data_IF_540389844747
#
_entry.id   IF_540389844747
#
_cell.length_a   1.000
_cell.length_b   1.000
_cell.length_c   1.000
_cell.angle_alpha   90.00
_cell.angle_beta   90.00
_cell.angle_gamma   90.00
#
_symmetry.space_group_name_H-M   'P 1'
#
loop_
_entity.id
_entity.type
_entity.pdbx_description
1 polymer ?
#
# COMPACT_ATOMS: atom_id res chain seq x y z
N UNK A 1 11.32 32.75 -12.74
CA UNK A 1 11.26 33.18 -10.96
C UNK A 1 11.54 32.90 -10.37
N UNK A 2 12.59 33.21 -9.28
CA UNK A 2 13.45 33.02 -7.97
C UNK A 2 12.62 32.74 -6.87
N UNK A 3 12.76 31.84 -5.82
CA UNK A 3 12.34 31.86 -4.46
C UNK A 3 12.09 33.08 -3.93
N UNK A 4 13.03 33.85 -4.57
CA UNK A 4 13.35 35.19 -3.67
C UNK A 4 12.24 36.45 -4.52
N UNK A 5 12.08 36.62 -5.89
CA UNK A 5 11.28 37.36 -6.58
C UNK A 5 9.57 36.71 -5.96
N UNK A 6 9.72 35.44 -5.69
CA UNK A 6 8.35 34.65 -5.40
C UNK A 6 7.65 35.54 -4.03
N UNK A 7 8.42 35.76 -3.08
CA UNK A 7 8.36 36.32 -1.88
C UNK A 7 8.15 37.90 -1.89
N UNK A 8 8.17 38.71 -2.84
CA UNK A 8 8.20 39.93 -2.82
C UNK A 8 7.52 40.17 -3.86
N UNK A 9 6.61 39.39 -4.50
CA UNK A 9 5.01 39.95 -5.26
C UNK A 9 3.77 39.74 -4.08
N UNK A 10 3.05 40.50 -4.59
CA UNK A 10 1.61 41.27 -3.52
C UNK A 10 0.95 39.86 -3.65
N UNK A 11 0.02 39.70 -3.00
CA UNK A 11 -0.63 38.75 -2.58
C UNK A 11 -1.93 38.25 -3.45
N UNK A 12 -2.41 39.33 -3.98
CA UNK A 12 -3.52 39.44 -5.40
C UNK A 12 -2.26 38.54 -6.19
N UNK A 13 -1.34 39.00 -7.05
CA UNK A 13 -0.10 38.81 -8.04
C UNK A 13 0.15 37.07 -7.68
N UNK A 14 0.04 36.68 -6.73
CA UNK A 14 0.89 35.08 -6.31
C UNK A 14 -0.55 34.18 -6.41
N UNK A 15 -1.64 35.03 -5.99
CA UNK A 15 -3.26 34.03 -6.09
C UNK A 15 -3.33 34.08 -7.36
N UNK A 16 -3.01 34.95 -8.67
CA UNK A 16 -3.38 35.17 -10.34
C UNK A 16 -2.30 34.12 -10.66
N UNK A 17 -1.59 34.04 -10.37
CA UNK A 17 0.08 33.41 -11.18
C UNK A 17 -0.56 31.40 -10.76
N UNK A 18 -1.06 31.48 -9.40
CA UNK A 18 -1.31 30.14 -9.06
C UNK A 18 -2.24 29.70 -9.49
N UNK A 19 -3.87 30.82 -9.90
CA UNK A 19 -4.73 30.59 -10.91
C UNK A 19 -4.31 29.73 -12.09
N UNK A 20 -3.17 30.76 -13.02
CA UNK A 20 -2.68 30.61 -14.58
C UNK A 20 -1.89 29.38 -14.87
N UNK A 21 -1.33 29.10 -13.78
CA UNK A 21 0.00 27.64 -12.98
C UNK A 21 -1.49 26.14 -13.35
N UNK A 22 -2.36 26.64 -12.29
CA UNK A 22 -3.17 25.65 -12.36
C UNK A 22 -4.31 25.49 -13.37
N UNK A 23 -4.24 26.30 -14.55
CA UNK A 23 -5.32 26.52 -15.84
C UNK A 23 -4.83 25.88 -16.63
N UNK A 24 -3.26 26.47 -16.69
CA UNK A 24 -2.11 25.51 -17.54
C UNK A 24 -1.72 23.93 -17.51
N UNK A 25 -2.05 24.16 -15.64
CA UNK A 25 -1.59 22.46 -15.81
C UNK A 25 -3.08 21.63 -16.17
N UNK A 26 -4.77 22.30 -16.03
CA UNK A 26 -5.83 21.64 -16.98
C UNK A 26 -6.07 21.41 -18.10
N UNK A 27 -5.12 22.21 -18.61
CA UNK A 27 -5.15 22.57 -20.59
C UNK A 27 -3.96 21.57 -20.60
N UNK A 28 -2.90 21.57 -20.15
CA UNK A 28 -2.24 20.22 -20.30
C UNK A 28 -2.71 18.82 -19.99
N UNK A 29 -3.00 18.73 -19.34
CA UNK A 29 -3.83 17.52 -18.63
C UNK A 29 -5.23 17.45 -19.57
N UNK A 30 -5.98 18.70 -20.36
CA UNK A 30 -6.97 18.13 -21.01
C UNK A 30 -6.25 18.16 -22.71
N UNK A 31 -5.15 18.38 -22.62
CA UNK A 31 -4.62 18.20 -24.38
C UNK A 31 -3.73 17.17 -24.41
N UNK A 32 -2.97 16.81 -22.94
CA UNK A 32 -2.35 15.30 -23.21
C UNK A 32 -3.45 13.98 -23.12
N UNK A 33 -5.08 14.17 -22.76
CA UNK A 33 -5.66 13.31 -22.72
C UNK A 33 -6.56 13.30 -24.12
N UNK A 34 -5.90 13.21 -25.32
CA UNK A 34 -6.41 13.05 -26.41
C UNK A 34 -6.23 11.62 -27.09
N UNK A 35 -5.47 10.84 -26.52
CA UNK A 35 -5.23 9.26 -26.71
C UNK A 35 -6.74 9.20 -25.35
N UNK A 36 -7.94 8.89 -25.92
CA UNK A 36 -8.93 8.62 -25.79
C UNK A 36 -8.63 7.09 -24.84
N UNK A 37 -8.49 6.92 -23.27
CA UNK A 37 -8.89 6.01 -22.75
C UNK A 37 -10.27 4.80 -23.34
N UNK A 38 -9.16 3.58 -24.39
CA UNK A 38 -10.24 2.80 -24.08
C UNK A 38 -10.71 1.69 -23.39
N UNK A 39 -11.68 1.86 -22.19
CA UNK A 39 -12.37 0.90 -21.29
C UNK A 39 -11.83 -0.48 -21.66
N UNK A 40 -11.95 -1.67 -20.56
CA UNK A 40 -11.82 -3.15 -21.09
C UNK A 40 -13.10 -2.78 -21.89
N UNK A 41 -13.50 -4.06 -23.08
CA UNK A 41 -14.61 -4.33 -23.37
C UNK A 41 -15.90 -4.66 -22.44
N UNK A 42 -15.58 -4.93 -21.34
CA UNK A 42 -16.24 -5.07 -19.92
C UNK A 42 -16.17 -4.62 -18.92
N UNK A 43 -16.04 -3.51 -18.48
CA UNK A 43 -15.80 -2.91 -17.09
C UNK A 43 -16.16 -3.37 -15.87
N UNK A 44 -15.72 -3.45 -15.00
CA UNK A 44 -16.12 -4.39 -14.30
C UNK A 44 -17.24 -3.30 -13.29
N UNK A 45 -18.71 -3.28 -12.94
CA UNK A 45 -19.18 -2.56 -12.65
C UNK A 45 -19.21 -2.21 -10.79
N UNK A 46 -18.02 -2.21 -10.57
CA UNK A 46 -17.39 -2.07 -8.76
C UNK A 46 -18.29 -1.00 -7.96
N UNK A 47 -18.92 0.26 -8.74
CA UNK A 47 -19.98 0.78 -7.93
C UNK A 47 -20.88 0.43 -7.61
N UNK A 48 -21.43 -1.01 -7.78
CA UNK A 48 -22.69 -1.87 -7.50
C UNK A 48 -21.92 -2.10 -6.05
N UNK A 49 -21.11 -3.00 -5.59
CA UNK A 49 -20.39 -3.46 -4.65
C UNK A 49 -20.86 -2.47 -3.33
N UNK A 50 -22.06 -3.09 -2.78
CA UNK A 50 -22.31 -1.92 -2.26
C UNK A 50 -21.92 -2.20 -0.25
N UNK A 51 -21.95 -4.14 -0.03
CA UNK A 51 -21.64 -4.60 1.04
C UNK A 51 -20.11 -5.42 0.96
N UNK A 52 -19.52 -5.91 1.83
CA UNK A 52 -18.31 -7.00 1.89
C UNK A 52 -16.86 -6.34 1.66
N UNK A 53 -16.25 -7.03 1.92
CA UNK A 53 -14.53 -6.28 2.02
C UNK A 53 -13.74 -6.79 1.13
N UNK A 54 -14.03 -8.04 0.41
CA UNK A 54 -12.77 -8.64 -0.63
C UNK A 54 -13.90 -9.14 -1.77
N UNK A 55 -13.43 -9.04 -2.98
CA UNK A 55 -14.57 -9.37 -4.14
C UNK A 55 -13.48 -10.23 -5.20
N UNK A 56 -13.89 -11.82 -5.97
CA UNK A 56 -13.14 -12.10 -6.61
C UNK A 56 -13.32 -11.45 -8.17
N UNK A 57 -12.75 -12.00 -8.82
CA UNK A 57 -12.82 -11.15 -9.97
C UNK A 57 -14.41 -11.07 -10.94
N UNK A 58 -15.35 -11.68 -10.84
CA UNK A 58 -16.81 -11.41 -10.79
C UNK A 58 -17.59 -10.95 -10.12
N UNK A 59 -16.55 -10.28 -9.36
CA UNK A 59 -17.50 -9.32 -8.53
C UNK A 59 -18.19 -9.98 -7.31
N UNK A 60 -18.23 -11.16 -6.80
CA UNK A 60 -18.72 -12.32 -6.17
C UNK A 60 -17.63 -12.05 -4.79
N UNK A 61 -18.65 -11.92 -3.62
CA UNK A 61 -18.07 -11.59 -2.62
C UNK A 61 -17.45 -12.30 -1.43
N UNK A 62 -15.95 -12.34 -1.44
CA UNK A 62 -15.22 -13.15 -0.69
C UNK A 62 -15.11 -13.56 0.63
N UNK A 63 -15.24 -14.42 1.38
CA UNK A 63 -15.18 -14.74 2.92
C UNK A 63 -13.54 -14.69 3.16
N UNK A 64 -12.82 -14.08 3.37
CA UNK A 64 -11.64 -14.75 3.89
C UNK A 64 -10.77 -14.64 5.33
N UNK A 65 -11.57 -14.48 5.91
CA UNK A 65 -11.77 -14.24 7.42
C UNK A 65 -10.22 -15.68 7.80
N UNK A 66 -10.55 -16.34 7.54
CA UNK A 66 -9.99 -17.60 8.26
C UNK A 66 -8.87 -18.68 6.77
N UNK A 67 -8.17 -17.53 6.12
CA UNK A 67 -7.50 -17.48 5.13
C UNK A 67 -5.72 -17.80 6.05
N UNK A 68 -5.94 -17.04 6.85
CA UNK A 68 -4.42 -17.30 7.87
C UNK A 68 -4.41 -16.98 9.09
N UNK A 69 -5.67 -17.66 9.65
CA UNK A 69 -6.41 -17.65 10.71
C UNK A 69 -5.66 -17.51 12.11
N UNK A 70 -5.10 -16.75 12.82
CA UNK A 70 -3.69 -17.00 13.84
C UNK A 70 -2.33 -16.48 13.66
N UNK A 71 -2.20 -16.50 12.32
CA UNK A 71 -0.76 -16.26 11.73
C UNK A 71 -0.10 -15.19 11.60
N UNK A 72 1.43 -14.78 11.89
CA UNK A 72 2.13 -13.77 11.83
C UNK A 72 2.59 -13.72 10.84
N UNK A 73 2.44 -12.44 10.18
CA UNK A 73 3.08 -11.93 8.68
C UNK A 73 3.68 -10.43 9.06
N UNK A 74 5.11 -10.89 8.13
CA UNK A 74 5.90 -9.88 8.23
C UNK A 74 5.39 -8.90 6.85
N UNK A 75 5.30 -7.29 7.53
CA UNK A 75 4.98 -6.05 6.82
C UNK A 75 6.15 -5.61 6.19
N UNK A 76 6.31 -5.97 5.13
CA UNK A 76 7.91 -5.23 4.35
C UNK A 76 7.17 -3.90 3.99
N UNK A 77 8.03 -2.34 4.30
CA UNK A 77 7.71 -1.31 3.33
C UNK A 77 8.36 -0.91 2.86
N UNK A 78 8.59 0.35 2.82
CA UNK A 78 9.39 1.18 1.61
C UNK A 78 10.47 1.72 2.13
N UNK A 79 10.84 1.99 3.41
CA UNK A 79 12.10 2.74 4.00
C UNK A 79 13.24 2.28 3.91
N UNK A 80 14.35 2.72 3.99
CA UNK A 80 15.85 2.62 3.65
C UNK A 80 16.19 1.63 4.44
N UNK A 81 15.91 1.31 5.69
CA UNK A 81 16.15 0.68 6.92
C UNK A 81 16.35 -1.13 6.11
N UNK A 82 15.62 -1.41 5.37
CA UNK A 82 15.38 -2.73 4.35
C UNK A 82 17.10 -3.18 4.06
N UNK A 83 17.68 -1.74 3.72
CA UNK A 83 18.83 -2.09 3.34
C UNK A 83 20.05 -2.49 4.16
N UNK A 84 19.73 -2.49 5.15
CA UNK A 84 20.67 -3.24 6.28
C UNK A 84 19.55 -4.23 7.03
N UNK A 85 18.83 -5.18 6.36
CA UNK A 85 18.28 -5.91 6.80
C UNK A 85 18.73 -7.35 6.32
N UNK A 86 18.65 -8.56 6.69
CA UNK A 86 18.98 -9.90 6.08
C UNK A 86 17.64 -10.14 5.64
N UNK A 87 17.18 -10.14 4.64
CA UNK A 87 15.99 -9.78 4.34
C UNK A 87 15.61 -11.94 3.75
N UNK A 88 16.84 -12.32 3.49
CA UNK A 88 17.14 -13.61 3.23
C UNK A 88 16.27 -15.03 4.22
N UNK A 89 16.45 -14.37 5.44
CA UNK A 89 15.73 -15.25 6.59
C UNK A 89 14.01 -14.97 6.35
N UNK A 90 13.26 -13.95 5.63
CA UNK A 90 11.94 -14.05 5.31
C UNK A 90 11.63 -14.99 4.37
N UNK A 91 12.77 -15.49 3.78
CA UNK A 91 12.44 -16.88 2.95
C UNK A 91 12.12 -18.26 3.47
N UNK A 92 12.12 -18.08 4.69
CA UNK A 92 12.18 -19.54 5.74
C UNK A 92 10.68 -19.98 5.85
N UNK A 93 10.20 -21.48 5.49
CA UNK A 93 8.98 -22.22 5.87
C UNK A 93 8.62 -21.57 6.77
N UNK A 94 7.30 -21.33 7.03
CA UNK A 94 5.89 -20.67 8.10
C UNK A 94 6.15 -18.97 7.69
N UNK A 95 6.93 -18.43 7.28
CA UNK A 95 7.12 -17.10 7.28
C UNK A 95 5.98 -16.75 6.00
N UNK A 96 5.12 -15.78 6.36
CA UNK A 96 4.26 -15.04 5.71
C UNK A 96 5.14 -13.55 5.59
N UNK A 97 4.89 -13.11 4.13
CA UNK A 97 5.19 -11.92 3.91
C UNK A 97 4.24 -11.18 3.06
N UNK A 98 4.19 -9.63 3.64
CA UNK A 98 2.70 -8.35 2.74
C UNK A 98 3.78 -7.31 2.38
N UNK A 99 3.88 -7.17 0.96
CA UNK A 99 4.62 -5.94 0.39
C UNK A 99 3.43 -4.83 0.64
N UNK A 100 4.45 -3.86 0.45
CA UNK A 100 3.29 -2.22 0.53
C UNK A 100 4.18 -1.83 -1.01
N UNK A 101 3.32 -0.87 -1.74
CA UNK A 101 3.44 -0.46 -2.51
C UNK A 101 4.53 -1.02 -3.47
N UNK A 102 5.73 -0.29 -3.65
CA UNK A 102 7.13 -0.98 -4.79
C UNK A 102 7.90 -2.04 -3.58
N UNK A 103 7.43 -1.78 -2.57
CA UNK A 103 8.48 -2.92 -1.96
C UNK A 103 8.60 -4.15 -2.51
N UNK A 104 7.89 -5.09 -3.24
CA UNK A 104 8.31 -6.09 -4.21
C UNK A 104 9.32 -6.00 -4.69
N UNK A 105 9.67 -4.84 -5.15
CA UNK A 105 10.92 -4.59 -5.56
C UNK A 105 12.30 -5.01 -5.17
N UNK A 106 11.98 -5.13 -4.23
CA UNK A 106 13.47 -4.91 -2.99
C UNK A 106 13.21 -6.40 -2.26
N UNK A 107 12.13 -6.71 -1.86
CA UNK A 107 12.19 -8.53 -1.60
C UNK A 107 10.51 -8.91 -2.31
N UNK A 108 10.16 -10.14 -3.00
CA UNK A 108 9.27 -10.66 -3.24
C UNK A 108 8.46 -11.12 -2.00
N UNK A 109 7.08 -10.61 -2.03
CA UNK A 109 6.68 -10.68 -0.85
C UNK A 109 5.43 -11.86 -1.60
N UNK A 110 4.90 -12.74 -0.51
CA UNK A 110 3.54 -13.50 -0.86
C UNK A 110 2.34 -13.05 -1.05
N UNK A 111 1.97 -11.71 -0.21
CA UNK A 111 1.02 -10.50 -0.25
C UNK A 111 1.18 -9.04 -0.65
N UNK A 112 0.55 -8.43 -1.65
CA UNK A 112 0.42 -6.90 -2.07
C UNK A 112 -0.26 -6.50 -1.83
N UNK A 113 -0.26 -5.17 -1.22
CA UNK A 113 -0.88 -4.12 -0.62
C UNK A 113 -0.89 -2.83 -1.53
N UNK A 114 -1.39 -2.44 -2.09
CA UNK A 114 -1.13 -0.76 -2.51
C UNK A 114 -2.60 0.32 -2.29
N UNK A 115 -2.10 1.42 -2.46
CA UNK A 115 -3.03 2.68 -2.23
C UNK A 115 -2.81 3.79 -3.68
N UNK A 116 -2.28 3.82 -4.27
CA UNK A 116 -1.60 4.40 -5.23
C UNK A 116 -2.28 3.96 -6.21
N UNK A 117 -2.53 4.88 -7.75
CA UNK A 117 -2.93 4.11 -9.05
C UNK A 117 -1.53 3.17 -9.47
N UNK A 118 -2.33 2.11 -9.85
CA UNK A 118 -1.60 0.72 -10.79
C UNK A 118 -0.48 1.23 -11.48
N UNK A 119 -0.68 2.51 -12.01
CA UNK A 119 0.90 2.62 -12.95
C UNK A 119 1.95 3.36 -12.51
N UNK A 120 2.49 3.50 -11.33
CA UNK A 120 3.24 3.87 -10.48
C UNK A 120 3.99 2.36 -10.19
N UNK A 121 3.32 1.61 -9.86
CA UNK A 121 4.22 0.08 -10.02
C UNK A 121 4.76 -0.77 -10.54
N UNK A 122 5.99 -1.08 -10.49
CA UNK A 122 6.41 -1.93 -11.22
C UNK A 122 5.71 -3.07 -11.93
N UNK A 123 5.55 -3.44 -13.44
CA UNK A 123 5.00 -4.56 -14.10
C UNK A 123 5.25 -5.92 -13.75
N UNK A 124 6.08 -6.13 -13.13
CA UNK A 124 6.86 -7.40 -12.95
C UNK A 124 5.74 -8.07 -11.91
N UNK A 125 5.49 -6.86 -10.98
CA UNK A 125 5.09 -7.16 -9.47
C UNK A 125 3.14 -7.97 -10.31
N UNK A 126 2.59 -7.18 -11.13
CA UNK A 126 1.55 -7.10 -12.04
C UNK A 126 1.34 -8.56 -12.22
N UNK A 127 2.70 -9.48 -13.15
CA UNK A 127 2.64 -10.08 -13.70
C UNK A 127 2.62 -11.57 -13.08
N UNK A 128 3.47 -11.32 -11.86
CA UNK A 128 4.14 -12.50 -11.05
C UNK A 128 2.88 -13.00 -10.41
N UNK A 129 2.72 -14.48 -10.56
CA UNK A 129 1.65 -15.10 -10.47
C UNK A 129 1.72 -15.92 -8.98
N UNK A 130 3.31 -15.97 -8.17
CA UNK A 130 3.04 -16.03 -6.58
C UNK A 130 2.70 -14.95 -5.65
N UNK A 131 2.43 -13.89 -6.15
CA UNK A 131 1.91 -12.59 -5.24
C UNK A 131 0.32 -12.61 -5.36
N UNK A 132 0.20 -12.65 -4.22
CA UNK A 132 -1.56 -12.48 -4.27
C UNK A 132 -1.83 -10.81 -4.03
N UNK A 133 -2.30 -10.17 -4.97
CA UNK A 133 -2.55 -8.91 -5.33
C UNK A 133 -4.14 -8.26 -4.54
N UNK A 134 -3.76 -7.28 -3.64
CA UNK A 134 -5.10 -7.25 -2.94
C UNK A 134 -5.33 -5.21 -3.48
N UNK A 135 -6.32 -5.23 -4.03
CA UNK A 135 -6.64 -4.06 -5.50
C UNK A 135 -7.52 -3.62 -4.88
N UNK A 136 -7.59 -1.89 -4.77
CA UNK A 136 -9.13 -1.19 -4.48
C UNK A 136 -9.83 -1.54 -5.80
N UNK A 137 -11.28 -1.56 -5.50
CA UNK A 137 -12.06 -2.08 -6.52
C UNK A 137 -12.17 -1.18 -7.66
N UNK A 138 -11.65 0.19 -7.32
CA UNK A 138 -11.71 1.14 -8.07
C UNK A 138 -10.59 1.61 -9.34
N UNK A 139 -9.62 0.76 -9.09
CA UNK A 139 -8.57 0.41 -9.70
C UNK A 139 -8.47 -0.72 -10.61
N UNK A 140 -9.49 -1.61 -10.78
CA UNK A 140 -9.85 -2.73 -11.53
C UNK A 140 -9.56 -2.94 -12.88
N UNK A 141 -10.61 -2.01 -13.32
CA UNK A 141 -10.78 -1.73 -14.64
C UNK A 141 -10.76 -0.38 -15.30
N UNK A 142 -9.96 1.00 -14.12
CA UNK A 142 -10.21 2.39 -14.56
C UNK A 142 -9.13 2.69 -14.79
N UNK A 143 -7.82 2.26 -14.11
CA UNK A 143 -6.67 2.89 -15.03
C UNK A 143 -5.70 1.53 -15.19
N UNK A 144 -5.58 1.74 -16.58
CA UNK A 144 -4.18 0.64 -17.24
C UNK A 144 -2.93 1.00 -16.43
N UNK A 145 -2.38 0.03 -16.80
CA UNK A 145 -0.76 -0.47 -16.20
C UNK A 145 -0.12 0.29 -17.55
N UNK A 146 0.99 1.14 -16.19
CA UNK A 146 1.76 1.79 -17.51
C UNK A 146 3.18 0.85 -17.37
N UNK A 147 4.03 1.25 -18.82
CA UNK A 147 5.20 0.73 -18.93
C UNK A 147 5.55 1.99 -18.70
N UNK A 148 7.46 1.79 -18.22
CA UNK A 148 8.35 2.59 -18.02
C UNK A 148 9.27 2.44 -19.65
N UNK A 149 9.04 3.26 -20.41
CA UNK A 149 9.95 3.14 -21.81
C UNK A 149 11.15 4.01 -21.58
N UNK A 150 12.23 4.14 -22.61
CA UNK A 150 12.99 5.36 -22.67
C UNK A 150 13.04 6.39 -22.51
N UNK A 151 11.26 6.41 -23.30
CA UNK A 151 11.46 8.23 -23.32
C UNK A 151 10.16 8.45 -22.19
N UNK A 152 10.17 7.85 -21.03
CA UNK A 152 8.89 8.24 -20.12
C UNK A 152 8.29 7.17 -19.68
N UNK A 153 6.98 7.39 -19.63
CA UNK A 153 5.83 6.62 -19.06
C UNK A 153 4.96 6.27 -20.14
N UNK A 154 4.45 5.70 -21.00
CA UNK A 154 3.74 5.17 -22.22
C UNK A 154 2.17 4.29 -21.41
N UNK A 155 0.80 5.23 -22.14
CA UNK A 155 -0.18 4.42 -21.27
C UNK A 155 -0.18 3.35 -22.14
N UNK A 156 -0.49 2.04 -21.51
CA UNK A 156 -1.28 0.42 -22.15
C UNK A 156 -2.32 0.71 -22.63
N UNK A 157 -3.06 1.64 -23.41
CA UNK A 157 -4.21 1.82 -23.85
C UNK A 157 -4.24 1.00 -25.28
N UNK A 158 -3.40 0.08 -25.64
CA UNK A 158 -3.50 -0.85 -27.11
C UNK A 158 -4.12 -1.76 -26.55
N UNK A 159 -5.44 -2.13 -27.40
CA UNK A 159 -5.93 -3.72 -27.87
C UNK A 159 -4.96 -4.49 -27.00
N UNK A 160 -5.43 -5.65 -26.42
CA UNK A 160 -4.61 -6.54 -26.30
C UNK A 160 -3.89 -6.51 -24.41
N UNK A 161 -4.20 -5.29 -23.58
CA UNK A 161 -3.40 -4.66 -22.91
C UNK A 161 -4.11 -5.15 -21.98
N UNK A 162 -3.46 -5.69 -20.44
CA UNK A 162 -4.03 -6.27 -19.50
C UNK A 162 -4.43 -5.36 -18.42
N UNK A 163 -5.76 -5.40 -17.97
CA UNK A 163 -5.88 -4.05 -16.73
C UNK A 163 -5.54 -5.12 -15.46
N UNK A 164 -5.59 -4.20 -14.01
CA UNK A 164 -5.49 -5.22 -12.92
C UNK A 164 -6.48 -6.40 -12.61
N UNK A 165 -7.37 -6.35 -12.91
CA UNK A 165 -8.47 -7.59 -12.96
C UNK A 165 -7.88 -8.69 -13.74
N UNK A 166 -6.62 -8.57 -14.72
CA UNK A 166 -6.60 -9.92 -16.01
C UNK A 166 -5.13 -10.34 -15.60
N UNK A 167 -4.97 -9.50 -14.25
CA UNK A 167 -3.43 -10.51 -13.51
C UNK A 167 -3.90 -11.56 -12.72
N UNK A 168 -2.58 -12.22 -12.61
CA UNK A 168 -2.64 -13.33 -11.75
C UNK A 168 -3.22 -13.15 -10.09
N UNK A 169 -3.58 -13.84 -9.60
CA UNK A 169 -4.11 -14.03 -8.03
C UNK A 169 -4.27 -12.79 -7.87
N UNK A 170 -5.58 -11.88 -8.55
CA UNK A 170 -6.28 -10.41 -7.92
C UNK A 170 -7.54 -10.70 -7.09
N UNK A 171 -7.37 -10.28 -6.00
CA UNK A 171 -8.39 -9.77 -4.88
C UNK A 171 -9.09 -8.39 -4.98
N UNK A 172 -10.33 -8.44 -4.91
CA UNK A 172 -10.63 -7.12 -5.22
C UNK A 172 -11.02 -6.37 -3.98
N UNK A 173 -10.42 -4.94 -3.12
CA UNK A 173 -10.89 -5.02 -1.81
C UNK A 173 -11.66 -3.30 -2.11
N UNK A 174 -12.84 -2.98 -1.24
CA UNK A 174 -13.54 -1.87 -0.83
C UNK A 174 -13.01 -0.98 0.12
N UNK A 175 -12.45 0.12 -0.61
CA UNK A 175 -11.36 0.78 0.02
C UNK A 175 -12.68 2.43 0.31
N UNK A 176 -12.38 2.79 2.12
CA UNK A 176 -12.89 3.74 2.53
C UNK A 176 -12.15 4.62 2.77
N UNK A 177 -12.74 5.98 2.94
CA UNK A 177 -11.83 7.20 4.01
C UNK A 177 -12.27 7.53 4.91
N UNK A 178 -12.96 6.97 5.58
CA UNK A 178 -13.06 6.85 7.01
C UNK A 178 -12.46 6.29 8.17
N UNK A 179 -11.68 7.08 9.11
CA UNK A 179 -10.31 6.12 10.33
C UNK A 179 -11.21 6.82 11.50
N UNK A 180 -12.02 5.71 11.79
CA UNK A 180 -11.92 5.70 13.46
C UNK A 180 -10.94 4.85 14.18
N UNK A 181 -11.11 4.85 15.58
CA UNK A 181 -9.81 4.01 16.22
C UNK A 181 -10.72 2.88 16.53
N UNK A 182 -11.87 2.55 17.01
CA UNK A 182 -12.55 2.01 17.49
C UNK A 182 -13.25 0.41 16.83
N UNK A 183 -13.79 1.69 15.38
CA UNK A 183 -14.31 1.02 14.39
C UNK A 183 -13.87 0.29 13.02
N UNK A 184 -12.12 0.23 13.21
CA UNK A 184 -11.20 0.23 12.33
C UNK A 184 -11.07 -0.95 11.62
N UNK A 185 -11.39 -2.17 13.08
CA UNK A 185 -10.78 -3.41 12.99
C UNK A 185 -12.00 -3.85 11.74
N UNK A 186 -13.33 -3.63 12.82
CA UNK A 186 -14.65 -4.04 12.17
C UNK A 186 -15.27 -3.55 11.41
N UNK A 187 -15.48 -2.07 10.78
CA UNK A 187 -15.93 -1.67 9.31
C UNK A 187 -15.77 -2.71 8.30
N UNK A 188 -16.73 -2.91 7.12
CA UNK A 188 -17.24 -3.54 6.58
C UNK A 188 -16.50 -2.79 5.09
N UNK A 189 -15.42 -2.39 5.30
CA UNK A 189 -14.40 -1.70 4.03
C UNK A 189 -13.26 -1.77 4.69
N UNK A 190 -12.27 -1.80 3.42
CA UNK A 190 -10.69 -1.39 3.71
C UNK A 190 -10.26 -0.06 3.49
N UNK A 191 -10.25 0.97 5.07
CA UNK A 191 -9.79 2.10 5.44
C UNK A 191 -8.67 2.49 4.70
N UNK A 192 -8.34 3.79 3.70
CA UNK A 192 -6.86 4.10 3.44
C UNK A 192 -6.83 5.27 3.86
N UNK A 193 -7.22 5.66 5.30
CA UNK A 193 -7.24 6.83 6.26
C UNK A 193 -8.44 7.54 6.19
N UNK A 194 -8.18 8.96 6.59
CA UNK A 194 -9.16 9.71 6.57
C UNK A 194 -9.32 10.62 5.33
N UNK A 195 -9.94 10.78 4.69
CA UNK A 195 -10.03 11.58 3.67
C UNK A 195 -10.31 13.24 3.60
N UNK A 196 -10.29 14.11 2.90
CA UNK A 196 -10.26 15.54 2.99
C UNK A 196 -11.90 15.76 3.44
N UNK A 197 -12.69 15.09 3.01
CA UNK A 197 -13.59 15.15 3.11
C UNK A 197 -14.17 14.50 4.82
N UNK A 198 -13.88 13.46 4.93
CA UNK A 198 -14.44 13.03 6.48
C UNK A 198 -13.46 14.09 7.20
N UNK A 199 -11.95 14.32 7.27
CA UNK A 199 -11.54 15.57 7.71
C UNK A 199 -11.89 16.66 8.08
N UNK A 200 -12.46 17.31 7.36
CA UNK A 200 -13.33 18.31 7.30
C UNK A 200 -14.65 18.49 8.58
N UNK A 201 -15.46 17.20 7.57
CA UNK A 201 -16.17 17.49 8.54
C UNK A 201 -16.55 16.87 9.93
N UNK A 202 -15.34 16.37 10.47
CA UNK A 202 -15.34 15.56 11.66
C UNK A 202 -14.12 16.74 12.54
N UNK A 203 -13.67 17.67 11.85
CA UNK A 203 -12.90 18.68 11.85
C UNK A 203 -11.51 18.45 12.42
N UNK A 204 -10.93 17.21 12.53
CA UNK A 204 -9.41 16.21 12.57
C UNK A 204 -8.97 16.44 11.10
N UNK A 205 -7.35 15.90 11.42
CA UNK A 205 -6.44 16.42 10.66
C UNK A 205 -7.05 15.17 9.03
N UNK A 206 -6.62 15.98 8.34
CA UNK A 206 -6.28 14.32 7.29
C UNK A 206 -5.26 13.58 6.97
N UNK A 207 -5.54 12.59 6.94
CA UNK A 207 -4.56 11.38 7.22
C UNK A 207 -4.84 10.05 6.21
N UNK A 208 -4.10 9.79 5.26
CA UNK A 208 -4.20 9.25 4.57
C UNK A 208 -2.98 8.23 3.72
N UNK A 209 -3.06 6.82 4.16
CA UNK A 209 -1.53 6.23 3.48
C UNK A 209 -1.73 4.61 3.54
N UNK A 210 -1.57 4.04 2.63
CA UNK A 210 -1.50 2.53 1.84
C UNK A 210 -1.54 1.77 3.46
N UNK A 211 -0.34 2.25 4.64
CA UNK A 211 -0.50 1.53 5.97
C UNK A 211 -1.83 0.87 6.81
N UNK A 212 -2.70 1.86 6.73
CA UNK A 212 -3.78 1.90 7.41
C UNK A 212 -4.46 0.36 6.02
N UNK A 213 -4.38 0.45 5.34
CA UNK A 213 -5.80 -0.61 4.12
C UNK A 213 -4.58 -2.04 4.25
N UNK A 214 -3.25 -1.67 4.62
CA UNK A 214 -2.25 -2.92 4.43
C UNK A 214 -2.86 -3.56 6.23
N UNK A 215 -2.61 -3.02 7.19
CA UNK A 215 -2.99 -4.08 8.46
C UNK A 215 -4.37 -4.22 8.54
N UNK A 216 -5.12 -3.10 8.27
CA UNK A 216 -6.60 -4.03 8.29
C UNK A 216 -7.24 -4.98 7.38
N UNK A 217 -6.13 -5.10 5.64
CA UNK A 217 -6.13 -6.45 4.99
C UNK A 217 -5.92 -7.51 5.71
N UNK A 218 -4.26 -7.12 6.40
CA UNK A 218 -3.84 -8.27 7.12
C UNK A 218 -5.12 -9.20 8.34
N UNK A 219 -5.30 -7.78 9.41
CA UNK A 219 -5.85 -8.54 9.52
C UNK A 219 -7.57 -9.23 9.68
N UNK A 220 -8.40 -8.36 8.15
CA UNK A 220 -9.19 -8.58 7.83
C UNK A 220 -8.77 -10.61 6.94
N UNK A 221 -8.07 -10.89 6.37
CA UNK A 221 -7.58 -12.43 6.09
C UNK A 221 -7.09 -13.46 7.49
N UNK A 222 -7.33 -12.91 8.88
CA UNK A 222 -7.18 -13.81 9.65
C UNK A 222 -5.74 -13.87 10.36
N UNK A 223 -5.00 -12.87 9.72
CA UNK A 223 -3.32 -12.41 10.72
C UNK A 223 -3.46 -11.81 11.63
N UNK A 224 -2.93 -12.06 12.77
CA UNK A 224 -3.16 -11.81 14.21
C UNK A 224 -1.83 -11.04 14.97
N UNK A 225 -0.46 -11.33 14.04
CA UNK A 225 0.68 -10.82 14.98
C UNK A 225 1.10 -9.82 13.00
N UNK A 226 1.65 -9.23 13.96
CA UNK A 226 2.59 -8.20 12.26
C UNK A 226 3.62 -7.62 12.74
N UNK A 227 4.68 -8.28 11.87
CA UNK A 227 6.26 -7.76 12.03
C UNK A 227 6.85 -6.89 10.87
N UNK A 228 7.09 -5.25 11.64
CA UNK A 228 6.83 -4.20 10.59
C UNK A 228 8.06 -4.13 10.14
N UNK A 229 8.62 -4.45 9.10
CA UNK A 229 10.21 -4.02 8.55
C UNK A 229 10.32 -2.78 7.32
N UNK A 230 11.27 -2.13 7.36
CA UNK A 230 11.11 -1.19 6.41
C UNK A 230 10.17 0.13 6.98
N UNK A 231 9.68 0.10 7.56
CA UNK A 231 8.34 1.10 8.70
C UNK A 231 9.70 2.26 9.20
N UNK A 232 10.07 2.87 8.41
CA UNK A 232 11.43 4.03 9.19
C UNK A 232 10.54 5.03 9.88
N UNK A 233 9.15 5.48 9.26
CA UNK A 233 8.17 6.82 10.02
C UNK A 233 8.93 7.86 9.88
N UNK A 234 10.14 8.07 9.28
CA UNK A 234 10.60 9.05 8.90
C UNK A 234 11.49 9.14 7.74
N UNK A 235 11.34 9.99 6.88
CA UNK A 235 12.20 10.27 5.48
C UNK A 235 13.39 11.06 5.27
N UNK A 236 14.04 10.92 4.82
CA UNK A 236 15.15 11.83 4.32
C UNK A 236 15.67 12.04 2.86
N UNK A 237 15.73 13.59 2.45
CA UNK A 237 15.28 13.68 0.83
C UNK A 237 16.49 13.06 0.24
N UNK A 238 17.88 12.73 0.76
CA UNK A 238 18.88 12.12 0.16
C UNK A 238 18.31 10.20 -0.19
N UNK A 239 17.86 9.34 0.97
CA UNK A 239 17.21 8.31 0.50
C UNK A 239 16.23 8.07 1.01
N UNK A 240 15.16 8.32 -0.08
CA UNK A 240 13.25 8.10 0.56
C UNK A 240 13.14 7.08 0.76
N UNK A 241 13.89 5.81 0.08
CA UNK A 241 13.03 4.82 -0.14
C UNK A 241 13.90 3.67 -0.04
N UNK A 242 14.05 2.61 -0.48
CA UNK A 242 15.14 1.45 0.13
C UNK A 242 15.61 1.61 -1.62
N UNK A 243 14.67 1.79 -2.24
CA UNK A 243 14.81 1.51 -3.95
C UNK A 243 14.85 3.02 -4.37
N UNK A 244 15.32 3.06 -5.57
CA UNK A 244 15.68 4.82 -6.65
C UNK A 244 14.69 4.95 -7.02
N UNK A 245 13.62 5.94 -6.03
CA UNK A 245 12.99 6.72 -6.29
C UNK A 245 12.73 7.94 -5.48
N UNK A 246 12.87 9.17 -6.47
CA UNK A 246 13.42 10.22 -6.13
C UNK A 246 12.00 10.84 -5.34
N UNK A 247 12.17 11.64 -4.13
CA UNK A 247 10.86 12.42 -4.12
C UNK A 247 11.20 14.28 -3.27
N UNK A 248 10.52 15.12 -3.91
CA UNK A 248 10.60 15.94 -3.66
C UNK A 248 10.79 17.11 -2.08
N UNK A 249 11.44 17.79 -1.83
CA UNK A 249 11.76 18.22 -0.08
C UNK A 249 10.27 18.37 -0.01
N UNK A 250 9.29 18.94 -0.45
CA UNK A 250 7.83 19.79 -0.47
C UNK A 250 7.79 18.24 -0.09
N UNK A 251 7.88 16.94 -1.20
CA UNK A 251 6.94 15.59 -0.68
C UNK A 251 7.68 14.68 0.81
N UNK A 252 8.96 14.75 1.22
CA UNK A 252 9.67 14.89 2.12
C UNK A 252 8.47 15.43 3.40
N UNK A 253 8.78 16.50 3.67
CA UNK A 253 8.27 17.61 4.59
C UNK A 253 6.66 16.92 4.68
N UNK A 254 5.95 16.80 3.68
CA UNK A 254 4.29 16.07 3.82
C UNK A 254 4.25 15.04 4.03
N UNK A 255 5.60 14.02 3.93
CA UNK A 255 5.13 12.69 4.37
C UNK A 255 5.54 12.58 5.99
N UNK A 256 6.96 13.51 5.99
CA UNK A 256 6.97 12.77 7.52
C UNK A 256 6.14 14.06 8.88
N UNK A 257 5.33 14.47 8.04
CA UNK A 257 3.85 14.89 9.06
C UNK A 257 2.90 14.27 9.13
N UNK A 258 2.42 13.32 7.63
CA UNK A 258 1.59 12.47 7.76
C UNK A 258 2.17 11.36 8.73
N UNK A 259 3.47 10.88 8.89
CA UNK A 259 3.98 9.80 9.76
C UNK A 259 3.87 10.30 11.20
N UNK A 260 4.06 11.23 11.48
CA UNK A 260 4.11 12.08 13.07
C UNK A 260 2.59 11.76 13.32
N UNK A 261 1.22 12.24 12.56
CA UNK A 261 -0.22 12.13 12.58
C UNK A 261 -1.13 10.57 12.56
N UNK A 262 0.28 9.72 11.77
CA UNK A 262 -0.11 8.53 12.03
C UNK A 262 0.03 7.78 13.27
N UNK A 263 1.36 8.32 13.74
CA UNK A 263 2.12 7.46 15.16
C UNK A 263 0.67 7.54 16.39
N UNK A 264 0.60 9.13 16.04
CA UNK A 264 -0.48 9.46 17.18
C UNK A 264 -1.88 9.01 17.21
N UNK A 265 -2.15 8.54 15.85
CA UNK A 265 -3.20 7.55 15.30
C UNK A 265 -2.87 6.43 16.23
N UNK A 266 -1.91 5.50 15.63
CA UNK A 266 -1.39 4.05 16.05
C UNK A 266 -1.53 4.16 17.75
N UNK A 267 -1.44 4.95 18.18
CA UNK A 267 -0.92 5.21 20.11
C UNK A 267 -2.37 4.97 20.03
N UNK A 268 -3.64 5.75 19.69
CA UNK A 268 -4.72 5.59 20.58
C UNK A 268 -5.43 4.63 19.89
N UNK A 269 -5.21 3.86 18.93
CA UNK A 269 -5.65 2.45 17.95
C UNK A 269 -5.18 1.71 19.05
N UNK A 270 -4.19 1.39 20.06
CA UNK A 270 -3.09 0.30 19.92
C UNK A 270 -4.13 -0.70 21.04
N UNK A 271 -4.85 -0.05 21.97
CA UNK A 271 -5.55 -0.80 22.73
C UNK A 271 -6.55 -1.46 22.36
N UNK A 272 -7.51 -0.53 21.09
CA UNK A 272 -8.67 -1.67 20.48
C UNK A 272 -8.05 -2.89 19.64
N UNK A 273 -6.85 -2.49 19.26
CA UNK A 273 -5.86 -3.48 18.10
C UNK A 273 -5.82 -4.65 18.89
N UNK A 274 -4.91 -4.95 20.36
CA UNK A 274 -5.16 -5.93 21.27
C UNK A 274 -5.87 -6.12 21.94
N UNK A 275 -6.98 -5.57 22.08
CA UNK A 275 -8.50 -6.54 22.40
C UNK A 275 -8.87 -6.83 21.52
N UNK A 276 -9.07 -6.46 20.05
CA UNK A 276 -9.20 -7.89 19.04
C UNK A 276 -8.31 -8.55 19.05
N UNK A 277 -7.14 -8.79 18.95
CA UNK A 277 -6.35 -9.94 19.58
C UNK A 277 -5.26 -9.69 18.29
N UNK A 278 -5.29 -8.70 17.76
CA UNK A 278 -4.18 -7.83 17.05
C UNK A 278 -3.11 -7.63 17.71
N UNK A 279 -1.91 -8.05 17.57
CA UNK A 279 -0.70 -7.27 17.65
C UNK A 279 0.17 -6.74 16.89
N UNK A 280 1.34 -6.15 17.11
CA UNK A 280 1.94 -5.08 16.20
C UNK A 280 2.70 -5.09 16.56
N UNK A 281 4.18 -5.18 16.23
CA UNK A 281 5.86 -5.01 16.34
C UNK A 281 6.47 -4.51 15.87
N UNK A 282 7.31 -3.56 16.37
CA UNK A 282 8.17 -3.07 15.21
C UNK A 282 9.76 -3.56 15.48
N UNK A 283 10.12 -3.90 13.57
CA UNK A 283 11.03 -4.93 13.90
C UNK A 283 12.39 -4.05 12.92
N UNK A 284 11.93 -2.42 13.11
CA UNK A 284 12.44 -1.47 12.25
C UNK A 284 13.57 -1.07 12.88
N UNK A 285 14.99 -0.62 12.70
CA UNK A 285 15.74 -0.08 13.91
C UNK A 285 15.83 1.66 13.53
N UNK A 286 15.64 1.79 14.69
CA UNK A 286 15.37 3.45 14.95
C UNK A 286 14.20 4.20 14.01
N UNK A 287 13.06 3.50 14.13
CA UNK A 287 12.08 4.09 13.44
C UNK A 287 11.50 5.13 14.34
N UNK A 288 10.10 5.99 13.37
CA UNK A 288 9.88 6.95 13.85
C UNK A 288 8.27 6.59 14.63
N UNK A 289 8.15 4.94 14.01
CA UNK A 289 6.86 4.81 14.72
C UNK A 289 7.21 4.08 16.31
N UNK A 290 6.31 4.85 16.93
CA UNK A 290 6.93 4.82 18.52
C UNK A 290 5.24 3.81 19.02
N UNK A 291 4.27 3.73 18.11
CA UNK A 291 3.28 3.05 18.72
C UNK A 291 3.13 1.80 19.32
N UNK A 292 4.24 1.27 18.49
CA UNK A 292 4.21 -0.26 18.53
C UNK A 292 6.00 -0.62 19.28
N UNK A 293 5.56 -1.95 19.87
CA UNK A 293 6.67 -2.38 20.64
C UNK A 293 7.98 -2.62 19.50
N UNK A 294 9.16 -2.61 20.34
CA UNK A 294 10.16 -3.06 19.66
C UNK A 294 10.63 -4.06 19.79
N UNK A 295 10.87 -5.13 18.79
CA UNK A 295 11.56 -6.39 18.65
C UNK A 295 12.67 -6.69 17.91
N UNK A 296 13.21 -7.41 18.41
CA UNK A 296 14.51 -7.89 17.19
C UNK A 296 13.66 -8.59 16.11
N UNK A 297 14.62 -8.60 15.02
CA UNK A 297 13.98 -9.47 13.28
C UNK A 297 14.55 -10.39 13.72
N UNK A 298 15.38 -11.10 14.38
CA UNK A 298 15.54 -12.23 14.43
C UNK A 298 15.12 -13.47 15.40
N UNK A 299 14.50 -12.30 16.17
CA UNK A 299 13.67 -13.28 17.21
C UNK A 299 12.59 -13.30 16.44
N UNK A 300 11.96 -12.06 16.11
CA UNK A 300 10.81 -12.49 15.16
C UNK A 300 10.80 -13.18 14.15
N UNK A 301 11.62 -13.54 13.30
CA UNK A 301 11.70 -14.73 12.44
C UNK A 301 11.39 -16.44 13.03
N UNK A 302 12.32 -16.21 14.19
CA UNK A 302 12.18 -17.67 15.02
C UNK A 302 11.26 -17.70 15.89
N UNK A 303 10.21 -16.93 16.28
CA UNK A 303 8.47 -16.75 16.44
C UNK A 303 7.55 -17.48 15.66
N UNK A 304 8.17 -16.86 14.36
CA UNK A 304 7.35 -17.39 13.23
C UNK A 304 8.05 -18.75 12.77
N UNK A 305 9.44 -19.22 12.56
CA UNK A 305 9.41 -20.46 12.52
C UNK A 305 9.71 -21.75 13.17
N UNK A 306 9.72 -21.78 14.46
CA UNK A 306 10.85 -22.51 15.32
C UNK A 306 9.83 -23.77 15.73
N UNK A 307 8.14 -23.85 15.22
CA UNK A 307 7.66 -25.03 15.20
C UNK A 307 7.24 -25.64 13.97
N UNK A 308 8.47 -24.71 12.77
CA UNK A 308 8.08 -25.57 11.31
C UNK A 308 9.43 -26.02 10.75
N UNK A 309 9.32 -27.23 9.87
CA UNK A 309 10.69 -28.14 10.17
C UNK A 309 10.63 -27.31 8.51
N UNK A 310 12.40 -26.87 8.78
CA UNK A 310 13.22 -26.15 8.02
C UNK A 310 13.76 -26.89 6.53
N UNK A 311 13.81 -28.14 7.21
CA UNK A 311 14.47 -29.37 5.94
C UNK A 311 13.79 -29.57 4.69
N UNK A 312 14.48 -29.88 3.69
CA UNK A 312 13.68 -29.92 2.66
C UNK A 312 12.79 -31.34 2.47
N UNK A 313 11.47 -30.66 1.59
CA UNK A 313 10.75 -31.57 1.82
C UNK A 313 10.71 -32.59 0.82
N UNK A 314 10.82 -34.19 1.14
CA UNK A 314 11.14 -34.88 0.72
C UNK A 314 9.42 -35.28 -0.25
N UNK A 315 9.12 -34.70 -1.30
CA UNK A 315 7.96 -35.19 -2.40
C UNK A 315 7.74 -36.14 -2.96
N UNK A 316 9.31 -36.98 -2.88
CA UNK A 316 9.22 -38.18 -3.86
C UNK A 316 8.13 -39.23 -3.57
N UNK A 317 7.21 -38.93 -4.45
CA UNK A 317 6.16 -40.40 -4.75
C UNK A 317 4.68 -39.37 -4.17
N UNK A 318 4.77 -38.11 -4.06
CA UNK A 318 3.50 -37.41 -3.63
C UNK A 318 2.82 -37.45 -4.65
N UNK A 319 3.18 -37.41 -5.92
CA UNK A 319 2.45 -37.23 -7.44
C UNK A 319 2.54 -38.67 -8.13
N UNK A 320 2.69 -39.79 -7.62
CA UNK A 320 2.67 -41.10 -8.48
C UNK A 320 1.80 -41.09 -9.41
N UNK A 321 1.60 -40.80 -10.26
CA UNK A 321 0.33 -41.01 -11.48
C UNK A 321 -0.14 -42.52 -11.72
#
# INVERSE_FOLDING_TARGET
MSPEEWRRLPREEKNRLRREKHERRRAERAAGSSQRFVPSANPIAWKHCKSGKFFSRDLSTLNLSTLYQGSSCFLVSCGPSLLQTDLSQLNRRGVLTCGINNSPTVFRTNLWVFGDPPYKFHDAIWKDPAITKFVPLSFLSTNPIREKTANGFEWLGRPGHLYPQDMPNVIGYRRSGRLDAETFLTEDSISFGRSEKHAKREKLPHINNTFFSVIKVLYSIGVRTIYLLGCDFKMSPMQPYAFGQQKSDGGVRSNNRSYARMNDWFVSARPTFEAAGLRIFNCTPESGLTAFERVDYLDAVTACTGHVPQDPLDARGWYQL
#
